data_IF_823955828693
#
_entry.id   IF_823955828693
#
_cell.length_a   1.000
_cell.length_b   1.000
_cell.length_c   1.000
_cell.angle_alpha   90.00
_cell.angle_beta   90.00
_cell.angle_gamma   90.00
#
_symmetry.space_group_name_H-M   'P 1'
#
loop_
_entity.id
_entity.type
_entity.pdbx_description
1 polymer ?
#
# COMPACT_ATOMS: atom_id res chain seq x y z
N UNK A 1 15.00 17.64 8.53
CA UNK A 1 14.40 17.53 7.32
C UNK A 1 13.75 16.35 8.11
N UNK A 2 13.18 15.33 6.96
CA UNK A 2 13.00 13.98 7.53
C UNK A 2 13.82 13.11 6.70
N UNK A 3 13.98 12.15 7.95
CA UNK A 3 14.71 11.27 7.78
C UNK A 3 14.42 9.38 7.61
N UNK A 4 14.83 8.72 6.92
CA UNK A 4 14.17 7.53 7.53
C UNK A 4 14.92 5.98 7.39
N UNK A 5 14.60 4.98 8.18
CA UNK A 5 15.12 3.65 8.34
C UNK A 5 14.30 2.58 8.08
N UNK A 6 14.90 1.47 7.73
CA UNK A 6 14.25 0.29 6.86
C UNK A 6 14.51 -0.84 8.29
N UNK A 7 13.82 -1.34 8.70
CA UNK A 7 13.84 -2.78 8.74
C UNK A 7 13.23 -3.62 8.29
N UNK A 8 13.60 -5.02 7.81
CA UNK A 8 13.24 -6.28 6.89
C UNK A 8 13.67 -5.75 4.84
N UNK A 9 14.20 -5.17 4.76
CA UNK A 9 14.68 -4.99 2.88
C UNK A 9 14.76 -6.26 2.99
N UNK A 10 15.10 -7.33 3.04
CA UNK A 10 15.73 -8.40 2.46
C UNK A 10 14.41 -9.51 2.92
N UNK A 11 13.05 -8.81 3.21
CA UNK A 11 12.00 -9.85 3.29
C UNK A 11 10.84 -9.38 1.81
N UNK A 12 11.39 -8.85 0.86
CA UNK A 12 11.21 -8.17 -0.39
C UNK A 12 11.00 -9.45 -1.28
N UNK A 13 10.38 -10.61 -2.05
CA UNK A 13 10.96 -11.18 -2.76
C UNK A 13 11.40 -10.70 -4.14
N UNK A 14 11.81 -11.27 -4.96
CA UNK A 14 12.62 -11.11 -6.65
C UNK A 14 11.29 -11.30 -7.34
N UNK A 15 10.27 -12.12 -7.26
CA UNK A 15 9.18 -12.07 -7.78
C UNK A 15 7.88 -11.67 -6.95
N UNK A 16 6.97 -10.79 -8.14
CA UNK A 16 6.07 -10.18 -7.78
C UNK A 16 5.50 -10.31 -6.80
N UNK A 17 4.92 -9.76 -5.93
CA UNK A 17 4.03 -9.71 -4.96
C UNK A 17 3.52 -8.42 -4.55
N UNK A 18 2.60 -8.45 -3.25
CA UNK A 18 1.41 -7.74 -3.30
C UNK A 18 2.02 -6.86 -1.88
N UNK A 19 2.39 -5.68 -2.13
CA UNK A 19 3.11 -4.64 -0.58
C UNK A 19 1.63 -3.70 -0.23
N UNK A 20 2.11 -4.44 1.21
CA UNK A 20 0.30 -4.04 1.34
C UNK A 20 0.74 -3.01 3.04
N UNK A 21 0.00 -1.83 2.80
CA UNK A 21 0.76 -1.05 4.33
C UNK A 21 -0.48 -0.22 4.63
N UNK A 22 -0.09 0.07 5.94
CA UNK A 22 -1.21 1.60 6.48
C UNK A 22 -0.74 2.64 5.11
N UNK A 23 -1.64 3.57 5.73
CA UNK A 23 -2.15 5.06 4.91
C UNK A 23 -1.83 6.06 5.85
N UNK A 24 -1.51 6.92 5.67
CA UNK A 24 -1.31 7.77 6.66
C UNK A 24 -1.38 9.45 6.19
N UNK A 25 -0.45 9.28 4.57
CA UNK A 25 -0.18 10.57 3.97
C UNK A 25 0.37 10.50 2.68
N UNK A 26 1.36 11.35 1.72
CA UNK A 26 1.46 11.26 0.82
C UNK A 26 2.74 10.45 0.84
N UNK A 27 3.89 10.70 1.83
CA UNK A 27 5.08 9.83 1.81
C UNK A 27 5.61 8.76 1.14
N UNK A 28 4.71 8.04 1.97
CA UNK A 28 4.36 6.62 1.61
C UNK A 28 4.00 6.17 0.51
N UNK A 29 3.22 6.75 0.01
CA UNK A 29 3.08 6.56 -1.34
C UNK A 29 3.90 6.68 -2.46
N UNK A 30 4.24 7.43 -2.64
CA UNK A 30 5.28 7.38 -3.23
C UNK A 30 7.12 6.22 -2.82
N UNK A 31 7.16 6.66 -1.29
CA UNK A 31 8.29 5.82 -1.20
C UNK A 31 8.27 4.24 -0.80
N UNK A 32 6.95 3.90 -0.81
CA UNK A 32 6.87 1.95 -1.05
C UNK A 32 7.01 1.77 -2.59
N UNK A 33 6.88 2.30 -3.26
CA UNK A 33 7.23 2.17 -4.98
C UNK A 33 8.53 2.38 -5.00
N UNK A 34 9.45 2.54 -4.33
CA UNK A 34 11.08 2.23 -4.19
C UNK A 34 11.32 1.49 -4.34
N UNK A 35 10.87 0.69 -3.62
CA UNK A 35 11.27 -0.85 -2.64
C UNK A 35 10.93 -1.83 -3.20
N UNK A 36 9.99 -1.69 -4.68
CA UNK A 36 10.05 -2.97 -5.75
C UNK A 36 9.83 -2.47 -6.89
N UNK A 37 10.89 -2.83 -7.53
CA UNK A 37 10.43 -2.55 -10.00
C UNK A 37 10.46 -3.57 -10.37
N UNK A 38 9.42 -3.66 -11.32
CA UNK A 38 8.17 -2.97 -11.55
C UNK A 38 7.39 -2.95 -10.84
N UNK A 39 6.43 -2.03 -10.03
CA UNK A 39 4.98 -1.78 -9.31
C UNK A 39 4.06 -0.61 -9.52
N UNK A 40 3.36 -1.56 -9.77
CA UNK A 40 2.13 -0.12 -9.61
C UNK A 40 0.93 0.02 -8.48
N UNK A 41 0.66 1.01 -7.96
CA UNK A 41 -0.13 1.63 -7.21
C UNK A 41 -1.75 1.51 -7.63
N UNK A 42 -2.65 1.55 -6.60
CA UNK A 42 -4.02 1.98 -7.42
C UNK A 42 -4.24 3.44 -6.64
N UNK A 43 -4.91 3.85 -7.21
CA UNK A 43 -4.88 5.49 -7.32
C UNK A 43 -6.34 5.98 -7.84
N UNK A 44 -6.92 7.15 -6.62
CA UNK A 44 -8.26 7.45 -7.22
C UNK A 44 -8.18 8.35 -8.75
N UNK A 45 -8.84 7.74 -9.42
CA UNK A 45 -8.89 8.16 -10.83
C UNK A 45 -8.93 9.81 -11.00
N UNK A 46 -9.90 10.58 -9.48
CA UNK A 46 -10.09 12.09 -9.80
C UNK A 46 -8.68 12.88 -9.34
N UNK A 47 -7.61 12.26 -9.26
CA UNK A 47 -6.30 12.44 -9.51
C UNK A 47 -5.46 12.10 -11.01
N UNK A 48 -5.89 11.76 -11.82
CA UNK A 48 -5.87 12.12 -13.36
C UNK A 48 -5.86 13.56 -13.58
N UNK A 49 -7.00 14.32 -13.22
CA UNK A 49 -7.47 15.40 -13.75
C UNK A 49 -6.49 16.50 -12.99
N UNK A 50 -6.21 16.58 -12.39
CA UNK A 50 -4.93 17.25 -11.73
C UNK A 50 -3.24 17.73 -12.69
N UNK A 51 -3.55 19.07 -12.97
CA UNK A 51 -2.48 19.38 -14.20
C UNK A 51 -1.34 18.92 -14.21
N UNK A 52 -0.41 18.52 -15.08
CA UNK A 52 0.91 18.21 -14.72
C UNK A 52 1.09 16.74 -13.74
N UNK A 53 0.41 16.35 -12.47
CA UNK A 53 0.58 15.82 -11.75
C UNK A 53 -0.18 14.45 -11.47
N UNK A 54 -1.14 14.62 -12.58
CA UNK A 54 -2.10 13.41 -13.38
C UNK A 54 -1.34 13.08 -14.60
N UNK A 55 -0.82 13.35 -15.03
CA UNK A 55 0.36 13.03 -16.33
C UNK A 55 1.22 12.36 -15.97
N UNK A 56 2.37 12.79 -15.20
CA UNK A 56 3.09 12.08 -14.78
C UNK A 56 3.02 10.58 -13.69
N UNK A 57 1.74 10.90 -13.22
CA UNK A 57 1.00 9.73 -12.26
C UNK A 57 0.30 8.55 -13.36
N UNK A 58 0.24 8.76 -14.45
CA UNK A 58 -0.29 7.90 -15.71
C UNK A 58 0.82 7.51 -16.24
N UNK A 59 2.05 8.14 -16.30
CA UNK A 59 3.17 7.57 -17.09
C UNK A 59 3.24 6.11 -15.95
N UNK A 60 3.20 6.06 -14.59
CA UNK A 60 3.34 4.97 -13.61
C UNK A 60 2.01 3.91 -13.79
N UNK A 61 1.30 4.37 -15.13
CA UNK A 61 0.49 2.75 -15.30
C UNK A 61 -0.33 2.21 -14.14
N UNK A 62 -0.93 3.35 -13.14
CA UNK A 62 -1.60 2.83 -11.67
C UNK A 62 -2.91 2.02 -12.30
N UNK A 63 -3.56 1.24 -10.81
CA UNK A 63 -4.67 0.99 -11.46
C UNK A 63 -5.70 1.96 -10.78
N UNK A 64 -6.24 2.73 -11.48
CA UNK A 64 -7.43 3.90 -11.37
C UNK A 64 -8.93 2.64 -10.60
N UNK A 65 -9.47 3.53 -9.52
CA UNK A 65 -10.56 3.07 -8.77
C UNK A 65 -11.21 4.62 -8.77
N UNK A 66 -12.62 4.23 -9.04
CA UNK A 66 -13.82 5.36 -8.45
C UNK A 66 -14.46 4.59 -7.09
N UNK A 67 -14.50 5.84 -6.42
CA UNK A 67 -14.60 5.10 -4.74
C UNK A 67 -16.16 5.05 -5.07
N UNK A 68 -17.22 5.72 -5.37
CA UNK A 68 -18.06 6.05 -5.22
C UNK A 68 -18.88 4.39 -5.52
N UNK A 69 -18.46 3.57 -6.73
CA UNK A 69 -18.26 2.21 -7.48
C UNK A 69 -17.70 0.32 -6.75
N UNK A 70 -18.36 1.11 -5.40
CA UNK A 70 -17.61 -0.38 -5.18
C UNK A 70 -17.02 -1.87 -5.23
N UNK A 71 -18.09 -2.50 -5.79
CA UNK A 71 -18.62 -3.45 -6.24
C UNK A 71 -17.46 -3.19 -7.67
N UNK A 72 -17.98 -2.24 -8.58
CA UNK A 72 -17.26 -2.13 -9.61
C UNK A 72 -15.73 -1.82 -9.68
N UNK A 73 -15.54 -1.27 -8.55
CA UNK A 73 -13.62 -0.77 -8.57
C UNK A 73 -13.27 -2.51 -8.05
N UNK A 74 -14.04 -3.42 -7.27
CA UNK A 74 -13.22 -4.47 -6.70
C UNK A 74 -13.22 -4.96 -8.11
N UNK A 75 -14.26 -5.55 -8.60
CA UNK A 75 -14.25 -6.11 -10.23
C UNK A 75 -12.84 -5.70 -10.98
N UNK A 76 -13.19 -4.51 -11.18
CA UNK A 76 -11.89 -3.81 -12.12
C UNK A 76 -10.48 -4.32 -11.25
N UNK A 77 -10.40 -3.80 -10.29
CA UNK A 77 -9.20 -4.04 -9.22
C UNK A 77 -8.41 -5.24 -9.03
N UNK A 78 -9.42 -6.28 -9.44
CA UNK A 78 -8.93 -8.18 -9.42
C UNK A 78 -8.57 -8.34 -10.65
N UNK A 79 -9.19 -7.58 -11.73
CA UNK A 79 -8.92 -7.88 -13.15
C UNK A 79 -7.31 -7.14 -13.79
N UNK A 80 -7.07 -6.25 -13.26
CA UNK A 80 -6.24 -4.96 -13.68
C UNK A 80 -4.86 -5.64 -12.65
N UNK A 81 -5.49 -6.04 -11.88
CA UNK A 81 -4.13 -6.28 -11.36
C UNK A 81 -4.00 -7.91 -10.84
N UNK A 82 -4.90 -8.98 -11.08
CA UNK A 82 -4.27 -9.99 -11.89
C UNK A 82 -3.21 -9.85 -13.35
N UNK A 83 -3.97 -9.11 -14.13
CA UNK A 83 -2.86 -8.93 -15.62
C UNK A 83 -1.43 -8.17 -15.25
N UNK A 84 -1.46 -7.16 -14.06
CA UNK A 84 0.07 -6.50 -13.63
C UNK A 84 0.55 -7.71 -13.08
N UNK A 85 0.30 -8.96 -12.23
CA UNK A 85 1.23 -9.39 -11.76
C UNK A 85 1.29 -10.40 -12.20
N UNK A 86 0.47 -10.64 -13.14
CA UNK A 86 0.53 -11.95 -14.61
C UNK A 86 2.08 -11.19 -15.36
N UNK A 87 2.26 -10.00 -15.80
CA UNK A 87 3.24 -9.26 -16.55
C UNK A 87 4.16 -8.76 -15.76
N UNK A 88 4.39 -9.71 -14.27
CA UNK A 88 5.85 -9.53 -13.54
C UNK A 88 6.12 -8.32 -12.75
N UNK A 89 4.68 -7.72 -12.84
CA UNK A 89 4.94 -6.03 -11.81
C UNK A 89 3.78 -5.98 -10.55
N UNK A 90 4.76 -5.93 -9.70
CA UNK A 90 3.65 -6.00 -8.15
C UNK A 90 3.27 -4.75 -7.95
N UNK A 91 2.01 -4.97 -6.97
CA UNK A 91 0.96 -3.91 -6.30
C UNK A 91 1.39 -3.72 -5.25
N UNK A 92 1.39 -2.04 -5.48
CA UNK A 92 0.96 -1.64 -3.93
C UNK A 92 -0.42 -1.22 -3.74
N UNK A 93 -0.80 -1.69 -2.46
CA UNK A 93 -2.55 -1.85 -1.81
C UNK A 93 -2.39 -0.79 -0.21
N UNK A 94 -2.77 0.02 -0.25
CA UNK A 94 -3.14 0.50 0.98
C UNK A 94 -5.24 0.05 1.42
N UNK A 95 -4.83 -1.04 2.04
CA UNK A 95 -6.31 -1.52 2.07
C UNK A 95 -7.15 -0.74 2.56
N UNK A 96 -6.77 0.04 3.52
CA UNK A 96 -7.81 1.12 4.45
C UNK A 96 -9.06 1.64 3.36
N UNK A 97 -8.37 1.78 2.32
CA UNK A 97 -9.01 2.89 1.02
C UNK A 97 -8.86 4.22 1.42
N UNK A 98 -8.66 4.67 2.61
CA UNK A 98 -8.17 6.11 3.01
C UNK A 98 -7.25 6.53 4.14
N UNK A 99 -6.47 7.91 4.11
CA UNK A 99 -5.60 7.90 5.14
C UNK A 99 -6.27 7.90 6.30
N UNK A 100 -5.51 7.40 7.73
CA UNK A 100 -5.69 7.05 8.87
C UNK A 100 -4.53 8.54 9.27
N UNK A 101 -5.50 8.85 10.27
CA UNK A 101 -4.47 10.02 11.46
C UNK A 101 -3.96 9.19 12.21
N UNK A 102 -2.61 9.10 12.33
CA UNK A 102 -1.45 8.77 13.23
C UNK A 102 -2.26 7.78 14.68
N UNK A 103 -2.55 9.33 15.60
CA UNK A 103 -3.21 8.89 16.86
C UNK A 103 -4.84 7.97 16.95
N UNK A 104 -4.79 7.72 15.75
CA UNK A 104 -6.37 6.73 15.51
C UNK A 104 -6.25 5.61 15.33
N UNK A 105 -5.12 4.82 15.01
CA UNK A 105 -4.63 3.98 15.14
C UNK A 105 -5.44 3.57 13.19
N UNK A 106 -5.10 2.40 13.29
CA UNK A 106 -5.20 1.57 11.57
C UNK A 106 -6.76 1.36 11.32
N UNK A 107 -7.20 1.58 10.36
CA UNK A 107 -8.70 1.22 9.48
C UNK A 107 -8.61 -0.23 9.31
N UNK A 108 -10.16 -0.39 9.43
CA UNK A 108 -10.25 -1.54 9.14
C UNK A 108 -10.05 -1.89 7.39
N UNK A 109 -9.22 -3.49 7.50
CA UNK A 109 -8.94 -3.73 5.93
C UNK A 109 -10.01 -3.87 4.99
N UNK A 110 -9.83 -3.93 3.55
CA UNK A 110 -10.57 -4.35 2.31
C UNK A 110 -9.96 -6.09 2.59
N UNK A 111 -10.51 -6.92 1.76
CA UNK A 111 -10.44 -8.06 1.51
C UNK A 111 -9.68 -8.29 0.55
N UNK A 112 -9.75 -6.47 -0.55
CA UNK A 112 -8.93 -6.63 -2.10
C UNK A 112 -7.67 -7.51 -2.12
N UNK A 113 -6.84 -7.51 -1.00
CA UNK A 113 -5.40 -7.76 -1.08
C UNK A 113 -5.06 -9.41 -1.33
N UNK A 114 -6.04 -9.69 -0.06
CA UNK A 114 -6.33 -11.02 0.10
C UNK A 114 -6.78 -12.29 -0.97
N UNK A 115 -7.77 -10.81 -1.99
CA UNK A 115 -8.58 -12.07 -2.85
C UNK A 115 -7.65 -11.85 -4.17
N UNK A 116 -6.49 -10.91 -4.47
CA UNK A 116 -5.35 -10.57 -5.64
C UNK A 116 -4.21 -11.96 -4.93
N UNK A 117 -3.68 -12.38 -3.69
CA UNK A 117 -2.90 -13.15 -3.51
C UNK A 117 -3.45 -14.32 -3.52
N UNK A 118 -4.58 -14.82 -3.15
CA UNK A 118 -5.11 -16.19 -3.06
C UNK A 118 -5.22 -16.29 -4.68
N UNK A 119 -5.82 -15.80 -5.13
CA UNK A 119 -6.45 -15.87 -6.80
C UNK A 119 -5.01 -15.72 -7.74
N UNK A 120 -3.78 -15.39 -7.28
CA UNK A 120 -2.70 -15.53 -8.11
C UNK A 120 -2.04 -16.03 -7.76
N UNK A 121 -1.88 -16.60 -6.06
CA UNK A 121 -0.99 -17.15 -6.00
C UNK A 121 0.28 -16.59 -5.54
N UNK A 122 0.41 -15.31 -5.26
CA UNK A 122 1.49 -14.59 -4.99
C UNK A 122 1.21 -14.00 -3.30
N UNK A 123 2.61 -13.99 -3.08
CA UNK A 123 2.91 -13.33 -1.40
C UNK A 123 2.16 -12.08 -1.71
N UNK A 124 1.58 -11.54 0.12
CA UNK A 124 1.27 -10.48 0.62
C UNK A 124 2.63 -10.10 1.25
N UNK A 125 3.44 -9.13 1.56
CA UNK A 125 4.44 -8.37 1.80
C UNK A 125 3.69 -7.39 3.01
N UNK A 126 3.88 -7.56 4.14
CA UNK A 126 3.11 -6.19 5.10
C UNK A 126 4.25 -5.22 5.23
N UNK A 127 3.51 -3.83 5.00
CA UNK A 127 4.97 -2.66 5.42
C UNK A 127 4.23 -2.25 6.91
N UNK A 128 5.30 -1.57 7.22
CA UNK A 128 4.28 -0.75 8.68
C UNK A 128 5.28 1.11 8.58
N UNK A 129 4.68 1.74 8.58
CA UNK A 129 5.33 2.82 8.74
C UNK A 129 4.59 4.16 9.87
N UNK A 130 4.92 4.84 10.43
CA UNK A 130 4.83 6.52 11.06
C UNK A 130 5.13 7.42 10.62
N UNK A 131 5.12 7.65 9.16
CA UNK A 131 5.33 8.33 8.29
C UNK A 131 4.67 9.67 8.34
N UNK A 132 3.15 9.31 8.88
CA UNK A 132 2.00 10.60 9.43
C UNK A 132 2.20 11.44 10.38
N UNK A 133 3.03 10.96 11.50
CA UNK A 133 3.92 11.81 12.49
C UNK A 133 4.32 13.03 12.18
N UNK A 134 5.54 12.95 10.64
CA UNK A 134 6.29 13.73 10.46
C UNK A 134 5.74 14.37 9.29
N UNK A 135 5.33 13.86 8.17
CA UNK A 135 4.36 13.91 7.05
C UNK A 135 3.31 14.08 6.71
N UNK A 136 2.52 15.17 7.83
CA UNK A 136 1.22 15.42 8.07
C UNK A 136 0.32 15.47 6.73
N UNK A 137 -0.65 14.52 6.55
CA UNK A 137 -1.53 15.31 5.24
C UNK A 137 -2.43 15.82 5.86
N UNK A 138 -2.40 16.85 4.11
CA UNK A 138 -2.88 18.75 3.91
C UNK A 138 -2.45 19.85 4.96
N UNK A 139 -0.85 19.50 5.52
CA UNK A 139 -0.45 20.25 6.19
C UNK A 139 1.12 20.58 5.61
N UNK A 140 1.27 22.23 4.60
CA UNK A 140 2.33 22.02 4.42
C UNK A 140 3.84 21.94 5.18
N UNK A 141 3.23 22.40 6.12
CA UNK A 141 4.64 22.56 7.49
C UNK A 141 4.79 20.95 7.46
N UNK A 142 5.76 20.44 7.21
CA UNK A 142 6.64 19.47 8.43
C UNK A 142 7.07 19.16 9.04
N UNK A 143 7.18 17.90 9.87
CA UNK A 143 8.19 17.97 11.66
C UNK A 143 9.15 17.16 10.79
N UNK A 144 10.30 17.90 11.27
CA UNK A 144 11.63 16.96 11.62
C UNK A 144 11.57 15.88 12.35
N UNK A 145 12.03 14.38 11.70
CA UNK A 145 12.38 13.62 12.40
C UNK A 145 12.35 11.87 11.58
N UNK A 146 12.53 11.23 11.94
CA UNK A 146 12.41 9.62 11.61
C UNK A 146 11.24 8.97 10.91
N UNK A 147 10.92 8.59 9.77
CA UNK A 147 10.19 7.76 9.73
C UNK A 147 10.63 6.30 9.57
N UNK A 148 10.06 5.54 10.12
CA UNK A 148 10.37 4.17 10.53
C UNK A 148 9.69 3.09 9.72
N UNK A 149 10.52 2.41 9.01
CA UNK A 149 9.75 1.65 8.08
C UNK A 149 10.05 0.34 8.28
N UNK A 150 8.81 -0.60 8.73
CA UNK A 150 9.63 -2.26 8.72
C UNK A 150 8.05 -3.19 7.48
N UNK A 151 9.23 -3.86 7.35
CA UNK A 151 8.96 -4.87 6.32
C UNK A 151 8.83 -6.18 6.75
N UNK A 152 7.71 -6.45 6.80
CA UNK A 152 7.17 -7.97 7.34
C UNK A 152 7.94 -9.69 6.35
N UNK A 153 7.90 -10.68 7.02
CA UNK A 153 8.30 -11.93 6.08
C UNK A 153 6.84 -12.14 5.18
N UNK A 154 6.91 -12.06 3.84
CA UNK A 154 6.20 -12.76 2.97
C UNK A 154 4.93 -13.86 3.12
N UNK A 155 4.04 -13.58 3.19
CA UNK A 155 2.69 -14.36 3.93
C UNK A 155 1.79 -14.71 2.82
N UNK A 156 1.32 -16.07 3.09
CA UNK A 156 1.03 -16.65 2.06
C UNK A 156 -0.48 -17.47 2.86
N UNK A 157 -1.48 -18.14 2.06
CA UNK A 157 -2.35 -18.52 2.50
C UNK A 157 -3.29 -18.69 1.31
N UNK A 158 -4.91 -19.23 1.51
CA UNK A 158 -5.63 -20.10 0.78
C UNK A 158 -6.67 -19.45 1.00
N UNK A 159 -6.88 -18.77 1.98
CA UNK A 159 -8.50 -18.16 2.07
C UNK A 159 -8.41 -16.34 2.37
N UNK A 160 -8.97 -15.44 1.62
CA UNK A 160 -8.35 -14.66 1.09
C UNK A 160 -9.02 -13.61 2.73
N UNK A 161 -10.12 -13.48 3.32
CA UNK A 161 -10.59 -13.14 4.76
C UNK A 161 -8.99 -13.47 6.17
N UNK A 162 -8.56 -14.46 5.95
CA UNK A 162 -7.76 -15.17 6.95
C UNK A 162 -6.45 -14.24 6.66
N UNK A 163 -6.22 -14.47 5.31
CA UNK A 163 -4.94 -13.78 4.97
C UNK A 163 -4.65 -12.33 5.23
N UNK A 164 -5.65 -11.72 4.99
CA UNK A 164 -6.49 -10.32 5.07
C UNK A 164 -5.74 -9.98 6.40
N UNK A 165 -6.51 -10.72 7.29
CA UNK A 165 -6.87 -10.51 8.96
C UNK A 165 -5.21 -10.57 9.42
N UNK A 166 -4.87 -11.53 8.97
CA UNK A 166 -3.10 -11.97 9.65
C UNK A 166 -2.00 -10.67 8.92
N UNK A 167 -2.58 -10.27 7.75
CA UNK A 167 -1.18 -9.06 7.08
C UNK A 167 -1.69 -7.90 8.40
N UNK A 168 -3.29 -7.42 8.65
CA UNK A 168 -4.06 -6.43 9.20
C UNK A 168 -2.95 -6.61 11.07
N UNK A 169 -3.22 -7.86 11.16
CA UNK A 169 -2.34 -8.37 13.02
C UNK A 169 -1.14 -7.79 12.78
N UNK A 170 -0.77 -8.06 11.96
CA UNK A 170 1.16 -7.75 11.77
C UNK A 170 1.40 -6.39 11.76
N UNK A 171 0.62 -5.72 10.68
CA UNK A 171 0.89 -3.90 10.62
C UNK A 171 0.55 -3.12 11.76
N UNK A 172 -0.65 -3.58 12.45
CA UNK A 172 -1.24 -3.70 13.77
C UNK A 172 -0.26 -3.46 14.84
N UNK A 173 0.29 -4.60 15.46
CA UNK A 173 1.34 -5.18 16.42
C UNK A 173 2.74 -4.01 16.28
N UNK A 174 3.10 -4.11 14.71
CA UNK A 174 4.57 -3.29 14.37
C UNK A 174 3.93 -1.42 14.99
N UNK A 175 2.51 -1.23 14.17
CA UNK A 175 2.04 0.06 14.15
C UNK A 175 2.38 0.71 15.57
N UNK A 176 2.06 0.02 16.66
CA UNK A 176 2.12 0.02 18.06
C UNK A 176 3.47 0.09 18.24
N UNK A 177 4.41 -0.47 17.75
CA UNK A 177 5.98 -0.33 18.39
C UNK A 177 6.70 0.70 17.94
N UNK A 178 6.65 1.48 16.87
CA UNK A 178 6.74 2.83 15.96
C UNK A 178 6.41 4.18 16.37
N UNK A 179 5.37 4.12 17.07
CA UNK A 179 4.35 5.46 17.08
C UNK A 179 4.18 5.79 19.02
#
# INVERSE_FOLDING_TARGET
>A
GVTWSIKGLENIPDKPCILVSNHQGVWESFFIQTLYFPSSSIVKKELLFIPFFGWALACLKPIYLTRSKKIVSLKKLIKDGTDKLKNGISLVIFPEGTRARPHKGLKKFSNSCGLLSVKNSVPIVPICHNSGLFWKNRRFNKQSGEVQVRIGAPLYGNNAKDLTNEVYNWIELNFVKIN
#
